data_IF_192626054501
#
_entry.id   IF_192626054501
#
_cell.length_a   1.000
_cell.length_b   1.000
_cell.length_c   1.000
_cell.angle_alpha   90.00
_cell.angle_beta   90.00
_cell.angle_gamma   90.00
#
_symmetry.space_group_name_H-M   'P 1'
#
loop_
_entity.id
_entity.type
_entity.pdbx_description
1 polymer ?
#
# COMPACT_ATOMS: atom_id res chain seq x y z
N UNK A 1 0.16 18.60 -10.60
CA UNK A 1 0.32 17.98 -9.01
C UNK A 1 0.16 16.44 -8.65
N UNK A 2 1.25 15.86 -8.13
CA UNK A 2 1.03 14.21 -7.96
C UNK A 2 0.30 13.98 -6.72
N UNK A 3 -0.67 13.66 -6.99
CA UNK A 3 -1.48 13.94 -5.30
C UNK A 3 -1.09 12.19 -4.94
N UNK A 4 0.05 12.26 -3.50
CA UNK A 4 1.01 10.86 -3.22
C UNK A 4 -0.49 10.66 -2.19
N UNK A 5 -1.09 9.41 -2.19
CA UNK A 5 -2.10 8.67 -0.96
C UNK A 5 -0.99 8.05 -0.47
N UNK A 6 -0.80 8.65 0.94
CA UNK A 6 -0.27 7.78 2.28
C UNK A 6 -0.85 6.72 3.05
N UNK A 7 -0.21 5.39 3.25
CA UNK A 7 -0.87 4.37 3.98
C UNK A 7 -1.73 5.09 5.01
N UNK A 8 -1.20 6.60 5.91
CA UNK A 8 -2.30 6.75 6.87
C UNK A 8 -3.16 7.15 6.23
N UNK A 9 -3.51 7.74 4.82
CA UNK A 9 -4.83 8.13 4.03
C UNK A 9 -5.85 6.75 4.24
N UNK A 10 -5.09 6.25 3.16
CA UNK A 10 -5.51 4.77 2.96
C UNK A 10 -6.41 4.24 4.17
N UNK A 11 -5.83 3.57 5.13
CA UNK A 11 -6.28 3.54 6.47
C UNK A 11 -7.13 4.38 7.21
N UNK A 12 -6.93 5.66 7.06
CA UNK A 12 -8.56 6.57 6.99
C UNK A 12 -9.68 6.98 6.74
N UNK A 13 -9.13 6.61 5.32
CA UNK A 13 -11.07 6.19 4.11
C UNK A 13 -11.38 4.74 4.57
N UNK A 14 -10.73 4.11 4.65
CA UNK A 14 -11.24 2.52 4.55
C UNK A 14 -11.55 2.33 6.14
N UNK A 15 -11.33 2.92 7.20
CA UNK A 15 -11.62 3.11 8.64
C UNK A 15 -10.47 1.42 9.03
N UNK A 16 -9.12 1.64 8.60
CA UNK A 16 -8.76 0.50 9.03
C UNK A 16 -7.22 0.14 9.91
N UNK A 17 -7.31 -0.47 10.74
CA UNK A 17 -5.90 0.21 11.69
C UNK A 17 -4.92 0.24 11.23
N UNK A 18 -4.05 1.45 11.43
CA UNK A 18 -2.48 1.54 10.44
C UNK A 18 -1.68 0.12 10.66
N UNK A 19 -1.80 -0.71 11.52
CA UNK A 19 -0.80 -1.77 12.07
C UNK A 19 -0.94 -2.64 10.95
N UNK A 20 -2.54 -2.77 10.73
CA UNK A 20 -3.06 -4.61 10.42
C UNK A 20 -2.88 -4.11 9.12
N UNK A 21 -3.44 -2.69 8.25
CA UNK A 21 -2.96 -2.64 6.98
C UNK A 21 -1.38 -2.65 6.51
N UNK A 22 -0.48 -2.27 7.70
CA UNK A 22 0.93 -2.25 7.08
C UNK A 22 1.26 -3.93 7.07
N UNK A 23 0.58 -5.04 7.97
CA UNK A 23 1.08 -6.21 7.90
C UNK A 23 0.50 -6.98 6.65
N UNK A 24 -0.74 -6.47 6.29
CA UNK A 24 -1.64 -7.04 5.31
C UNK A 24 -0.42 -6.97 3.89
N UNK A 25 -0.39 -5.45 3.55
CA UNK A 25 0.61 -4.65 2.42
C UNK A 25 1.97 -5.27 2.53
N UNK A 26 2.69 -5.62 3.73
CA UNK A 26 3.82 -6.16 3.88
C UNK A 26 3.34 -8.12 3.51
N UNK A 27 2.49 -8.69 3.67
CA UNK A 27 2.38 -9.68 2.98
C UNK A 27 2.19 -9.95 1.50
N UNK A 28 1.66 -8.92 1.12
CA UNK A 28 1.23 -8.60 -0.66
C UNK A 28 2.87 -8.39 -1.08
N UNK A 29 3.39 -7.69 -0.57
CA UNK A 29 4.56 -7.29 -1.00
C UNK A 29 5.51 -8.75 -0.88
N UNK A 30 5.41 -9.47 -0.04
CA UNK A 30 6.18 -10.98 -0.32
C UNK A 30 5.50 -11.41 -1.22
N UNK A 31 4.15 -11.11 -1.91
CA UNK A 31 3.92 -11.69 -3.03
C UNK A 31 4.47 -11.27 -4.26
N UNK A 32 5.40 -11.08 -4.92
CA UNK A 32 5.95 -10.74 -5.79
C UNK A 32 5.10 -11.07 -6.82
N UNK A 33 4.60 -12.06 -7.12
CA UNK A 33 3.70 -12.65 -8.61
C UNK A 33 2.93 -12.28 -8.15
N UNK A 34 1.69 -11.63 -7.08
CA UNK A 34 0.53 -10.86 -7.58
C UNK A 34 0.67 -9.31 -7.32
N UNK A 35 1.19 -9.25 -6.88
CA UNK A 35 1.86 -7.74 -6.54
C UNK A 35 2.93 -7.07 -6.86
N UNK A 36 3.36 -7.12 -8.38
CA UNK A 36 5.33 -6.74 -8.28
C UNK A 36 5.22 -4.97 -8.34
N UNK A 37 4.34 -4.61 -8.37
CA UNK A 37 4.70 -3.34 -7.85
C UNK A 37 4.59 -2.74 -6.64
N UNK A 38 3.57 -3.22 -5.57
CA UNK A 38 3.61 -3.63 -4.16
C UNK A 38 5.53 -3.71 -3.55
N UNK A 39 5.76 -4.98 -4.05
CA UNK A 39 7.02 -5.73 -3.72
C UNK A 39 8.38 -4.87 -4.24
N UNK A 40 7.75 -4.18 -5.72
CA UNK A 40 9.19 -3.16 -5.70
C UNK A 40 9.22 -1.99 -4.87
N UNK A 41 8.16 -1.69 -4.45
CA UNK A 41 7.97 -0.30 -3.74
C UNK A 41 8.56 -0.85 -2.45
N UNK A 42 8.24 -1.82 -1.64
CA UNK A 42 8.34 -2.45 -0.77
C UNK A 42 10.07 -2.24 0.27
N UNK A 43 10.16 -1.18 0.58
CA UNK A 43 11.25 -0.29 1.25
C UNK A 43 11.24 -0.73 2.84
N UNK A 44 12.12 -1.83 3.30
CA UNK A 44 12.43 -1.77 4.77
C UNK A 44 12.63 -0.67 5.69
N UNK A 45 11.04 -0.02 6.48
CA UNK A 45 11.53 0.80 7.28
C UNK A 45 10.73 2.17 6.33
N UNK A 46 10.45 1.95 5.76
CA UNK A 46 9.87 3.29 4.84
C UNK A 46 8.73 3.24 4.58
N UNK A 47 7.57 4.42 5.06
CA UNK A 47 6.42 4.73 5.01
C UNK A 47 5.86 4.81 3.66
N UNK A 48 4.92 4.04 3.82
CA UNK A 48 3.94 3.27 2.07
C UNK A 48 3.84 4.83 2.02
N UNK A 49 4.01 4.71 0.71
CA UNK A 49 3.10 5.75 0.17
C UNK A 49 3.05 5.79 -1.81
N UNK A 50 1.74 5.99 -2.10
CA UNK A 50 1.93 5.88 -3.95
C UNK A 50 1.42 6.95 -4.20
N UNK A 51 1.18 6.80 -5.73
CA UNK A 51 1.34 8.28 -6.36
C UNK A 51 -0.32 7.52 -6.86
N UNK A 52 -1.07 8.65 -6.60
CA UNK A 52 -2.81 8.27 -7.21
C UNK A 52 -2.90 7.95 -8.16
N UNK A 53 -3.59 7.14 -8.61
CA UNK A 53 -3.85 6.72 -10.05
C UNK A 53 -2.29 5.21 -10.19
N UNK A 54 -1.97 5.57 -9.58
CA UNK A 54 -0.74 4.08 -10.05
C UNK A 54 -1.39 2.90 -9.57
N UNK A 55 -0.53 2.05 -10.05
CA UNK A 55 -0.47 0.78 -10.01
C UNK A 55 -0.90 -0.10 -8.35
N UNK A 56 0.44 0.65 -7.87
CA UNK A 56 0.87 0.34 -6.03
C UNK A 56 -0.37 0.60 -5.56
N UNK A 57 -1.33 1.84 -5.77
CA UNK A 57 -2.05 2.57 -4.97
C UNK A 57 -3.15 1.40 -5.35
N UNK A 58 -3.47 1.20 -6.72
CA UNK A 58 -4.97 0.13 -7.06
C UNK A 58 -4.58 -1.45 -6.20
N UNK A 59 -3.41 -2.08 -5.98
CA UNK A 59 -2.97 -3.09 -5.50
C UNK A 59 -2.71 -2.71 -4.01
N UNK A 60 -2.50 -1.79 -3.39
CA UNK A 60 -2.68 -1.21 -1.97
C UNK A 60 -4.57 -1.22 -1.49
N UNK A 61 -4.93 -0.62 -2.43
CA UNK A 61 -6.62 -0.43 -2.16
C UNK A 61 -7.42 -2.22 -1.98
N UNK A 62 -6.86 -2.63 -3.18
CA UNK A 62 -7.48 -4.06 -3.29
C UNK A 62 -6.70 -5.35 -2.00
N UNK A 63 -5.63 -5.18 -1.54
CA UNK A 63 -4.93 -6.04 -0.20
C UNK A 63 -5.49 -5.65 0.86
N UNK A 64 -6.16 -4.09 1.31
CA UNK A 64 -7.04 -3.38 2.34
C UNK A 64 -8.39 -3.56 2.32
N UNK A 65 -8.98 -3.68 0.98
CA UNK A 65 -10.60 -3.93 0.97
C UNK A 65 -10.86 -5.64 1.51
#
# INVERSE_FOLDING_TARGET
MADIITLKQLCKELKLDPREARERLRAAAREPKKHPELAKLHKPRAPWSWVKGSAGEKEARQVLK
#
